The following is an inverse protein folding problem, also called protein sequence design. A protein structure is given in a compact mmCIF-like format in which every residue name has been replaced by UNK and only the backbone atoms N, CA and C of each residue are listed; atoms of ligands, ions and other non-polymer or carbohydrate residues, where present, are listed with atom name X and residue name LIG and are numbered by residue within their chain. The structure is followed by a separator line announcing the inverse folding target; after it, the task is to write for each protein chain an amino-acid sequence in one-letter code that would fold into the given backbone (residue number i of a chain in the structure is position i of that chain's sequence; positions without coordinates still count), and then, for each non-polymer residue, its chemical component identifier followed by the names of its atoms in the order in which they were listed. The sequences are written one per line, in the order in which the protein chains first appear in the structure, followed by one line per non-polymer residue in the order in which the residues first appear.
data_IF_275938095738
#
_entry.id   IF_275938095738
#
_cell.length_a   1.000
_cell.length_b   1.000
_cell.length_c   1.000
_cell.angle_alpha   90.00
_cell.angle_beta   90.00
_cell.angle_gamma   90.00
#
_symmetry.space_group_name_H-M   'P 1'
#
loop_
_entity.id
_entity.type
_entity.pdbx_description
1 polymer ?
#
# COMPACT_ATOMS: atom_id res chain seq x y z
N UNK A 1 -24.58 11.92 -1.45
CA UNK A 1 -23.40 11.21 -1.56
C UNK A 1 -22.06 11.68 -1.76
N UNK A 2 -21.32 12.16 -0.85
CA UNK A 2 -19.77 12.50 -1.22
C UNK A 2 -19.42 11.09 -2.46
N UNK A 3 -18.62 11.59 -3.47
CA UNK A 3 -17.71 10.77 -3.71
C UNK A 3 -16.69 10.26 -3.17
N UNK A 4 -16.42 9.11 -3.23
CA UNK A 4 -15.45 8.49 -2.54
C UNK A 4 -13.77 9.11 -3.19
N UNK A 5 -12.75 8.83 -2.56
CA UNK A 5 -11.25 9.65 -2.72
C UNK A 5 -11.06 8.30 -3.93
N UNK A 6 -11.11 7.40 -3.69
CA UNK A 6 -11.39 6.51 -4.91
C UNK A 6 -11.88 6.53 -6.37
N UNK A 7 -13.12 7.20 -5.91
CA UNK A 7 -13.36 7.59 -7.09
C UNK A 7 -13.46 8.74 -8.09
N UNK A 8 -12.87 9.69 -7.14
CA UNK A 8 -12.31 11.41 -7.45
C UNK A 8 -11.58 11.08 -8.30
N UNK A 9 -10.02 10.12 -7.89
CA UNK A 9 -8.93 9.72 -8.61
C UNK A 9 -8.96 8.88 -9.82
N UNK A 10 -10.18 8.50 -9.76
CA UNK A 10 -10.32 7.70 -11.25
C UNK A 10 -10.76 6.43 -10.85
N UNK A 11 -10.62 5.43 -9.86
CA UNK A 11 -11.15 4.36 -9.55
C UNK A 11 -9.56 3.48 -9.69
N UNK A 12 -9.96 1.97 -9.88
CA UNK A 12 -9.34 1.18 -9.95
C UNK A 12 -7.81 1.39 -11.16
N UNK A 13 -8.15 1.90 -11.94
CA UNK A 13 -7.38 2.32 -13.14
C UNK A 13 -6.34 3.21 -12.78
N UNK A 14 -6.89 3.97 -11.93
CA UNK A 14 -5.83 4.85 -11.22
C UNK A 14 -4.79 4.55 -10.12
N UNK A 15 -5.57 3.93 -9.38
CA UNK A 15 -5.02 3.29 -8.09
C UNK A 15 -4.11 1.83 -8.66
N UNK A 16 -4.57 0.94 -9.49
CA UNK A 16 -3.43 0.14 -10.04
C UNK A 16 -2.02 1.07 -10.73
N UNK A 17 -2.64 1.51 -11.09
CA UNK A 17 -1.15 2.84 -12.11
C UNK A 17 -0.13 2.90 -10.72
N UNK A 18 -0.46 3.89 -9.49
CA UNK A 18 0.01 4.26 -8.39
C UNK A 18 0.60 3.36 -7.50
N UNK A 19 -0.08 2.01 -7.46
CA UNK A 19 0.48 0.95 -6.93
C UNK A 19 1.54 0.39 -7.50
N UNK A 20 1.64 -0.01 -9.04
CA UNK A 20 2.83 -0.63 -9.74
C UNK A 20 3.86 0.43 -9.83
N UNK A 21 3.83 1.74 -10.40
CA UNK A 21 5.03 2.58 -9.53
C UNK A 21 5.23 2.82 -8.38
N UNK A 22 4.86 2.60 -7.10
CA UNK A 22 4.82 2.04 -6.19
C UNK A 22 5.67 0.82 -5.52
N UNK A 23 5.28 0.04 -6.54
CA UNK A 23 6.05 -1.23 -6.20
C UNK A 23 7.52 -1.33 -7.12
N UNK A 24 7.67 -0.19 -8.55
CA UNK A 24 8.71 -0.28 -9.04
C UNK A 24 9.86 0.57 -8.41
N UNK A 25 9.43 0.82 -7.50
CA UNK A 25 10.14 2.13 -6.14
C UNK A 25 10.39 1.10 -5.11
N UNK A 26 9.58 -0.31 -4.43
CA UNK A 26 9.80 -0.59 -3.71
C UNK A 26 10.86 -1.94 -3.98
N UNK A 27 10.97 -1.91 -5.44
CA UNK A 27 12.08 -3.05 -5.96
C UNK A 27 13.60 -2.39 -5.95
N UNK A 28 13.18 -1.26 -6.13
CA UNK A 28 14.56 -0.44 -6.52
C UNK A 28 15.19 -0.04 -5.22
N UNK A 29 14.52 -0.23 -3.89
CA UNK A 29 15.23 -0.37 -2.20
C UNK A 29 15.91 -0.86 -2.27
N UNK A 30 17.32 -0.78 -1.58
CA UNK A 30 18.17 -1.63 -0.79
C UNK A 30 17.76 -2.17 0.43
N UNK A 31 16.56 -1.70 1.14
CA UNK A 31 15.64 -2.46 2.18
C UNK A 31 14.58 -3.38 1.84
N UNK A 32 13.95 -3.05 0.81
CA UNK A 32 12.86 -3.57 0.58
C UNK A 32 12.67 -4.72 -0.32
N UNK A 33 13.98 -4.78 -1.33
CA UNK A 33 13.56 -5.39 -2.89
C UNK A 33 14.03 -7.26 -2.37
N UNK A 34 14.95 -7.11 -1.39
CA UNK A 34 14.77 -8.62 -1.10
C UNK A 34 13.16 -9.49 -0.51
N UNK A 35 12.55 -8.81 0.27
CA UNK A 35 10.74 -9.20 0.32
C UNK A 35 10.56 -9.96 -0.41
N UNK A 36 10.34 -9.16 -2.20
CA UNK A 36 10.06 -9.51 -2.78
C UNK A 36 10.89 -10.64 -3.91
N UNK A 37 12.06 -11.20 -3.73
CA UNK A 37 12.90 -11.68 -4.51
C UNK A 37 11.86 -13.00 -5.12
N UNK A 38 11.17 -13.77 -4.51
CA UNK A 38 10.49 -14.77 -4.52
C UNK A 38 8.80 -14.69 -5.25
N UNK A 39 8.33 -13.34 -4.88
CA UNK A 39 6.86 -12.82 -5.10
C UNK A 39 6.24 -12.78 -6.15
N UNK A 40 5.34 -13.29 -7.05
CA UNK A 40 4.75 -12.90 -8.21
C UNK A 40 3.85 -11.24 -7.53
N UNK A 41 4.79 -10.72 -8.69
CA UNK A 41 4.68 -9.54 -8.64
C UNK A 41 3.31 -8.89 -8.87
N UNK A 42 2.76 -9.68 -10.05
CA UNK A 42 1.75 -9.31 -10.48
C UNK A 42 0.46 -9.72 -9.51
N UNK A 43 0.58 -10.73 -8.67
CA UNK A 43 -0.44 -10.88 -7.38
C UNK A 43 -0.13 -10.05 -6.59
N UNK A 44 0.99 -9.19 -6.14
CA UNK A 44 1.43 -8.74 -4.99
C UNK A 44 0.75 -7.25 -5.36
N UNK A 45 0.88 -6.71 -6.69
CA UNK A 45 0.22 -5.44 -7.07
C UNK A 45 -1.11 -5.22 -6.99
N UNK A 46 -2.21 -6.70 -7.49
CA UNK A 46 -3.59 -6.92 -7.36
C UNK A 46 -3.90 -6.60 -6.29
N UNK A 47 -3.27 -7.35 -5.01
CA UNK A 47 -3.97 -7.46 -4.13
C UNK A 47 -3.11 -5.70 -3.07
N UNK A 48 -2.51 -5.23 -3.59
CA UNK A 48 -2.28 -4.21 -2.89
C UNK A 48 -3.03 -3.19 -3.64
N UNK A 49 -3.52 -3.07 -4.72
CA UNK A 49 -4.57 -2.31 -5.23
C UNK A 49 -5.24 -2.42 -4.79
N UNK A 50 -6.27 -3.34 -4.56
CA UNK A 50 -7.74 -3.90 -3.75
C UNK A 50 -7.43 -3.67 -1.96
N UNK A 51 -6.21 -3.39 -1.43
CA UNK A 51 -6.11 -3.05 -0.17
C UNK A 51 -6.18 -1.25 -0.21
N UNK A 52 -5.83 -0.35 -1.22
CA UNK A 52 -5.57 0.31 -1.26
C UNK A 52 -6.45 1.72 -1.01
N UNK A 53 -7.42 0.30 -2.48
CA UNK A 53 -8.76 0.84 -3.06
C UNK A 53 -9.88 1.08 -2.01
N UNK A 54 -9.86 -0.19 -1.06
CA UNK A 54 -10.64 -0.06 0.49
C UNK A 54 -10.39 1.01 1.46
N UNK A 55 -9.52 1.38 1.61
CA UNK A 55 -8.84 2.54 2.05
C UNK A 55 -9.67 3.76 1.57
N UNK A 56 -9.22 4.57 0.40
CA UNK A 56 -9.78 4.94 -0.58
C UNK A 56 -11.54 5.04 -0.57
N UNK A 57 -12.13 3.94 0.10
CA UNK A 57 -13.55 3.93 0.09
C UNK A 57 -13.87 3.48 -0.99
N UNK A 58 -13.12 2.23 -2.04
CA UNK A 58 -13.32 1.68 -2.93
C UNK A 58 -14.21 0.60 -2.39
N UNK A 59 -14.76 -0.28 -3.32
CA UNK A 59 -15.82 -1.59 -3.40
C UNK A 59 -14.60 -2.55 -2.58
N UNK A 60 -13.49 -2.52 -2.66
CA UNK A 60 -12.98 -3.87 -2.54
C UNK A 60 -12.59 -3.82 -0.49
N UNK A 61 -12.47 -4.81 0.10
CA UNK A 61 -12.74 -5.03 1.45
C UNK A 61 -11.03 -6.00 2.31
N UNK A 62 -10.57 -5.72 2.72
CA UNK A 62 -9.23 -6.39 3.00
C UNK A 62 -9.52 -6.20 4.57
N UNK A 63 -9.08 -7.40 5.82
CA UNK A 63 -9.23 -7.64 6.96
C UNK A 63 -8.09 -7.38 7.66
N UNK A 64 -7.93 -7.26 9.00
CA UNK A 64 -6.32 -7.16 9.27
C UNK A 64 -5.88 -8.64 9.84
N UNK A 65 -6.84 -9.46 9.66
CA UNK A 65 -6.24 -10.87 10.34
C UNK A 65 -5.51 -11.80 8.53
N UNK A 66 -5.99 -11.16 7.64
CA UNK A 66 -5.32 -11.58 6.09
C UNK A 66 -4.33 -10.72 6.49
N UNK A 67 -3.87 -9.18 6.86
CA UNK A 67 -2.86 -8.60 6.64
C UNK A 67 -1.83 -9.57 7.79
N UNK A 68 -1.91 -9.77 8.59
CA UNK A 68 -1.30 -10.53 10.23
C UNK A 68 -0.97 -11.89 9.27
N UNK A 69 -2.32 -12.65 8.52
CA UNK A 69 -1.54 -13.88 8.63
C UNK A 69 -0.56 -14.00 7.05
N UNK A 70 -0.43 -12.86 5.96
CA UNK A 70 0.55 -12.82 5.04
C UNK A 70 1.94 -12.43 5.48
N UNK A 71 2.13 -11.66 6.58
CA UNK A 71 3.08 -10.86 7.12
C UNK A 71 3.61 -11.65 7.84
N UNK A 72 2.78 -13.20 8.68
CA UNK A 72 3.52 -13.16 9.77
C UNK A 72 4.75 -13.78 9.60
N UNK A 73 5.84 -14.39 8.93
CA UNK A 73 6.81 -15.03 8.58
C UNK A 73 7.93 -14.66 7.91
N UNK A 74 8.00 -13.06 7.50
CA UNK A 74 8.65 -11.87 6.72
C UNK A 74 9.44 -11.61 7.21
N UNK A 75 9.70 -11.39 8.28
CA UNK A 75 10.67 -10.52 9.23
C UNK A 75 10.43 -9.26 8.60
N UNK A 76 9.45 -8.70 8.71
CA UNK A 76 9.82 -7.35 8.43
C UNK A 76 10.08 -6.19 9.36
N UNK A 77 10.72 -5.32 9.24
CA UNK A 77 11.70 -4.41 10.50
C UNK A 77 10.59 -3.44 10.18
N UNK A 78 10.79 -2.82 11.63
CA UNK A 78 9.85 -0.94 11.59
C UNK A 78 10.62 -0.35 10.52
N UNK A 79 12.12 -0.59 10.30
CA UNK A 79 12.68 0.66 9.21
C UNK A 79 11.85 -0.24 8.00
N UNK A 80 11.91 -1.38 7.42
CA UNK A 80 11.50 -1.77 6.10
C UNK A 80 9.94 -1.26 6.31
N UNK A 81 9.13 -0.88 7.08
CA UNK A 81 7.95 -0.51 7.01
C UNK A 81 7.32 1.05 6.88
N UNK A 82 8.76 1.74 7.58
CA UNK A 82 8.74 2.98 7.19
C UNK A 82 9.29 3.28 6.21
N UNK A 83 9.79 2.41 5.73
CA UNK A 83 10.13 2.88 4.09
C UNK A 83 9.54 2.82 3.51
N UNK A 84 8.28 1.47 3.40
CA UNK A 84 7.05 1.30 2.38
C UNK A 84 6.52 2.12 2.35
N UNK A 85 6.26 2.99 3.97
CA UNK A 85 5.70 4.21 3.85
C UNK A 85 5.61 5.51 3.21
N UNK A 86 6.91 5.51 3.54
CA UNK A 86 7.57 6.95 2.94
C UNK A 86 7.30 6.75 1.14
N UNK A 87 7.97 5.86 0.31
CA UNK A 87 7.87 5.57 -0.96
C UNK A 87 6.25 5.73 -1.31
N UNK A 88 5.40 4.66 -0.54
CA UNK A 88 4.11 4.88 -0.94
C UNK A 88 3.64 6.45 -0.79
N UNK A 89 4.14 7.44 -0.04
CA UNK A 89 4.21 8.88 -0.32
C UNK A 89 4.53 9.70 -1.16
N UNK A 90 5.22 9.42 -1.61
CA UNK A 90 5.98 9.81 -2.71
C UNK A 90 5.07 9.64 -3.72
N UNK A 91 5.20 8.09 -4.08
CA UNK A 91 4.29 7.94 -5.21
C UNK A 91 2.86 8.53 -4.88
N UNK A 92 2.09 8.84 -4.13
CA UNK A 92 1.05 9.21 -4.14
C UNK A 92 1.24 11.19 -4.94
N UNK A 93 1.95 11.57 -4.28
CA UNK A 93 2.56 12.84 -4.26
C UNK A 93 3.13 13.20 -5.97
N UNK A 94 3.66 12.50 -6.59
CA UNK A 94 3.68 12.55 -7.97
C UNK A 94 2.63 12.32 -8.68
N UNK A 95 1.48 11.29 -8.20
CA UNK A 95 0.29 10.88 -8.95
C UNK A 95 -0.62 12.39 -8.83
N UNK A 96 -0.16 13.53 -8.12
CA UNK A 96 -1.09 14.11 -7.67
C UNK A 96 -2.27 14.25 -6.64
N UNK A 97 -2.23 13.58 -5.87
CA UNK A 97 -3.48 13.36 -4.79
C UNK A 97 -3.38 14.53 -3.97
N UNK A 98 -3.98 14.57 -3.62
CA UNK A 98 -3.96 15.85 -2.71
C UNK A 98 -3.61 15.35 -0.87
N UNK A 99 -2.77 16.20 -0.64
CA UNK A 99 -2.13 15.73 0.73
C UNK A 99 -3.03 15.64 1.94
N UNK A 100 -4.62 16.19 2.10
CA UNK A 100 -5.44 15.70 3.00
C UNK A 100 -5.72 14.22 2.48
N UNK A 101 -5.74 13.83 1.27
CA UNK A 101 -5.98 12.14 1.63
C UNK A 101 -5.05 11.19 1.48
N UNK A 102 -3.64 11.79 0.96
CA UNK A 102 -2.42 11.35 1.39
C UNK A 102 -2.18 11.05 3.03
N UNK A 103 -2.43 12.18 4.10
CA UNK A 103 -2.55 11.85 5.13
C UNK A 103 -3.67 11.01 5.92
N UNK A 104 -4.89 10.82 5.06
CA UNK A 104 -5.87 9.94 6.36
C UNK A 104 -5.27 8.61 5.29
N UNK A 105 -5.33 8.22 3.93
CA UNK A 105 -4.59 7.37 3.46
C UNK A 105 -3.20 6.35 4.55
N UNK A 106 -2.28 7.31 4.49
CA UNK A 106 -1.14 6.76 5.41
C UNK A 106 -1.74 6.96 6.38
N UNK A 107 -2.34 7.44 7.27
CA UNK A 107 -2.76 7.28 8.67
C UNK A 107 -3.33 5.55 9.03
N UNK A 108 -4.04 5.45 7.99
CA UNK A 108 -5.01 4.31 8.24
C UNK A 108 -3.62 2.79 7.71
N UNK A 109 -2.45 3.20 6.83
CA UNK A 109 -1.63 2.15 6.68
C UNK A 109 -0.81 2.00 7.81
N UNK A 110 -0.60 3.02 8.56
CA UNK A 110 0.20 3.03 9.79
C UNK A 110 -0.39 2.21 10.85
N UNK A 111 -1.69 2.59 11.11
CA UNK A 111 -2.53 2.09 12.07
C UNK A 111 -2.53 0.73 12.06
N UNK A 112 -2.27 0.07 11.07
CA UNK A 112 -2.36 -1.62 10.67
C UNK A 112 -0.76 -2.27 10.70
N UNK A 113 0.40 -1.30 11.20
CA UNK A 113 1.58 -2.03 11.41
C UNK A 113 1.74 -2.97 12.36
N UNK A 114 0.88 -2.95 13.60
CA UNK A 114 1.00 -4.18 14.27
C UNK A 114 0.38 -5.32 13.76
N UNK A 115 -0.23 -5.95 12.36
CA UNK A 115 -0.52 -6.83 12.03
C UNK A 115 0.63 -7.02 10.19
N UNK A 116 1.62 -6.27 10.16
CA UNK A 116 2.54 -6.45 9.45
C UNK A 116 4.19 -6.38 9.94
N UNK A 117 4.14 -5.75 11.12
CA UNK A 117 5.54 -6.31 11.73
C UNK A 117 5.28 -7.06 12.82
N UNK A 118 5.39 -7.74 12.84
CA UNK A 118 5.42 -9.00 13.80
C UNK A 118 6.34 -9.71 14.82
N UNK A 119 6.86 -9.20 15.97
CA UNK A 119 7.35 -10.13 16.92
C UNK A 119 7.92 -11.39 16.72
#
# INVERSE_FOLDING_TARGET
MSQSAFDRYGGFAAVSRIVSEFYDRVLDSPVLADYFHNSDMRTVIDHQTKFIASIMGGPASYTNDQLERVHANLGISEEAFDEAVALLRETFEDFDVDESDIALILQDVKGRRKFIVIP
#
